data_IF_008670110615
#
_entry.id   IF_008670110615
#
_cell.length_a   1.000
_cell.length_b   1.000
_cell.length_c   1.000
_cell.angle_alpha   90.00
_cell.angle_beta   90.00
_cell.angle_gamma   90.00
#
_symmetry.space_group_name_H-M   'P 1'
#
loop_
_entity.id
_entity.type
_entity.pdbx_description
1 polymer ?
#
# COMPACT_ATOMS: atom_id res chain seq x y z
N UNK A 1 -7.42 -20.86 10.03
CA UNK A 1 -6.45 -19.81 10.64
C UNK A 1 -4.57 -20.55 10.47
N UNK A 2 -5.12 -21.98 11.77
CA UNK A 2 -4.28 -22.92 11.97
C UNK A 2 -3.27 -23.44 10.17
N UNK A 3 -3.88 -23.28 8.50
CA UNK A 3 -3.47 -23.77 7.91
C UNK A 3 -2.80 -22.35 7.08
N UNK A 4 -2.94 -21.33 7.45
CA UNK A 4 -2.06 -19.73 7.25
C UNK A 4 -0.68 -19.92 7.70
N UNK A 5 -0.62 -19.84 9.29
CA UNK A 5 0.34 -20.37 9.85
C UNK A 5 0.96 -21.71 9.59
N UNK A 6 1.07 -22.36 8.67
CA UNK A 6 2.19 -23.61 8.96
C UNK A 6 3.68 -23.44 8.56
N UNK A 7 4.09 -23.60 9.49
CA UNK A 7 5.35 -23.64 9.34
C UNK A 7 6.38 -24.31 8.24
N UNK A 8 5.90 -25.25 7.69
CA UNK A 8 6.63 -25.67 6.51
C UNK A 8 5.78 -24.78 5.43
N UNK A 9 6.25 -23.96 4.35
CA UNK A 9 6.01 -22.99 3.54
C UNK A 9 5.24 -24.01 2.35
N UNK A 10 5.42 -25.42 1.87
CA UNK A 10 5.10 -25.81 0.92
C UNK A 10 3.36 -26.48 1.49
N UNK A 11 3.36 -26.26 2.68
CA UNK A 11 1.86 -27.03 3.44
C UNK A 11 0.93 -25.74 3.72
N UNK A 12 1.44 -24.60 3.89
CA UNK A 12 0.34 -23.36 3.53
C UNK A 12 -0.33 -23.37 2.87
N UNK A 13 -1.67 -22.86 3.52
CA UNK A 13 -2.37 -22.39 2.60
C UNK A 13 -2.19 -21.12 1.37
N UNK A 14 -2.05 -21.80 0.46
CA UNK A 14 -2.29 -20.90 -0.92
C UNK A 14 -0.79 -21.05 -1.73
N UNK A 15 0.42 -22.12 -1.18
CA UNK A 15 1.18 -22.89 -1.42
C UNK A 15 1.31 -23.42 -3.04
N UNK A 16 -0.05 -24.33 -3.10
CA UNK A 16 -0.46 -24.84 -4.64
C UNK A 16 -0.73 -24.12 -5.52
N UNK A 17 -2.26 -23.42 -5.39
CA UNK A 17 -2.98 -23.04 -6.12
C UNK A 17 -2.95 -21.33 -5.95
N UNK A 18 -1.81 -21.31 -4.75
CA UNK A 18 -2.27 -19.53 -4.67
C UNK A 18 -3.61 -18.72 -4.22
N UNK A 19 -3.92 -17.88 -4.70
CA UNK A 19 -5.17 -17.43 -4.38
C UNK A 19 -6.60 -18.16 -4.52
N UNK A 20 -6.58 -19.04 -5.29
CA UNK A 20 -7.44 -20.20 -5.74
C UNK A 20 -7.87 -20.83 -4.32
N UNK A 21 -6.71 -21.50 -3.57
CA UNK A 21 -7.28 -21.65 -2.24
C UNK A 21 -7.63 -21.61 -1.57
N UNK A 22 -7.22 -19.72 -1.42
CA UNK A 22 -7.60 -19.11 -0.21
C UNK A 22 -9.27 -18.86 -0.44
N UNK A 23 -9.52 -18.32 -1.54
CA UNK A 23 -10.89 -17.74 -2.34
C UNK A 23 -12.21 -19.29 -1.61
N UNK A 24 -11.83 -20.71 -2.13
CA UNK A 24 -12.46 -21.80 -1.63
C UNK A 24 -12.65 -22.07 -0.10
N UNK A 25 -11.37 -21.71 0.63
CA UNK A 25 -11.75 -22.28 2.10
C UNK A 25 -12.96 -21.94 2.54
N UNK A 26 -13.43 -22.56 3.54
CA UNK A 26 -14.46 -22.17 3.66
C UNK A 26 -14.83 -20.90 4.58
N UNK A 27 -13.93 -20.89 5.53
CA UNK A 27 -13.91 -19.05 6.12
C UNK A 27 -14.34 -17.85 4.94
N UNK A 28 -13.78 -17.92 3.52
CA UNK A 28 -14.30 -17.45 3.08
C UNK A 28 -15.75 -17.62 2.29
N UNK A 29 -16.06 -18.75 2.95
CA UNK A 29 -17.66 -18.89 2.30
C UNK A 29 -18.59 -17.85 1.92
N UNK A 30 -18.65 -17.32 2.94
CA UNK A 30 -19.68 -16.26 2.79
C UNK A 30 -19.40 -14.35 1.85
N UNK A 31 -18.20 -14.90 0.79
CA UNK A 31 -17.43 -13.50 0.24
C UNK A 31 -17.62 -13.81 -1.09
N UNK A 32 -18.50 -13.03 -1.30
CA UNK A 32 -18.61 -13.27 -3.42
C UNK A 32 -17.11 -12.30 -3.69
N UNK A 33 -15.96 -12.53 -4.06
CA UNK A 33 -14.82 -12.05 -4.34
C UNK A 33 -15.11 -11.22 -5.99
N UNK A 34 -15.62 -11.48 -6.88
CA UNK A 34 -16.17 -10.68 -7.76
C UNK A 34 -17.08 -9.46 -7.83
N UNK A 35 -17.59 -9.55 -6.35
CA UNK A 35 -18.24 -8.28 -6.39
C UNK A 35 -18.02 -7.65 -4.57
N UNK A 36 -16.51 -7.81 -4.36
CA UNK A 36 -16.13 -7.75 -3.14
C UNK A 36 -16.27 -6.12 -2.94
N UNK A 37 -16.44 -5.31 -3.95
CA UNK A 37 -16.03 -3.75 -3.83
C UNK A 37 -17.46 -3.54 -3.60
N UNK A 38 -18.68 -4.16 -3.94
CA UNK A 38 -20.27 -3.69 -3.69
C UNK A 38 -20.93 -4.13 -2.48
N UNK A 39 -19.96 -5.67 -1.84
CA UNK A 39 -20.65 -5.64 -0.30
C UNK A 39 -20.42 -4.80 0.55
N UNK A 40 -21.61 -4.69 1.50
CA UNK A 40 -21.74 -3.61 2.43
C UNK A 40 -20.44 -3.89 3.01
N UNK A 41 -19.35 -3.03 3.71
CA UNK A 41 -18.42 -2.79 4.63
C UNK A 41 -19.02 -2.81 5.85
N UNK A 42 -18.30 -4.01 7.16
CA UNK A 42 -18.34 -3.85 7.93
C UNK A 42 -18.36 -2.73 9.04
N UNK A 43 -17.32 -1.92 8.58
CA UNK A 43 -16.84 -0.83 9.06
C UNK A 43 -17.09 0.23 8.50
N UNK A 44 -17.49 1.38 8.88
CA UNK A 44 -17.42 2.65 7.80
C UNK A 44 -17.10 3.44 8.84
N UNK A 45 -15.79 4.13 8.31
CA UNK A 45 -15.08 5.09 9.27
C UNK A 45 -15.99 6.07 9.12
N UNK A 46 -15.79 7.19 10.35
CA UNK A 46 -16.18 8.43 10.40
C UNK A 46 -16.08 9.48 9.28
N UNK A 47 -16.25 10.42 9.18
CA UNK A 47 -16.18 11.29 8.18
C UNK A 47 -16.21 12.96 8.44
N UNK A 48 -14.82 12.79 8.24
CA UNK A 48 -14.94 15.01 8.44
C UNK A 48 -14.25 15.54 7.40
N UNK A 49 -13.97 16.56 7.60
CA UNK A 49 -13.64 17.54 6.08
C UNK A 49 -12.01 17.09 5.40
N UNK A 50 -11.88 17.03 4.17
CA UNK A 50 -11.03 16.42 2.86
C UNK A 50 -9.79 16.29 3.85
N UNK A 51 -9.24 17.60 4.55
CA UNK A 51 -7.80 18.16 5.24
C UNK A 51 -7.84 17.31 6.35
N UNK A 52 -9.07 16.79 7.35
CA UNK A 52 -8.73 16.42 8.67
C UNK A 52 -8.10 14.95 8.85
N UNK A 53 -7.05 14.73 9.52
CA UNK A 53 -6.56 13.43 9.94
C UNK A 53 -6.49 12.66 11.58
N UNK A 54 -8.14 12.77 11.19
CA UNK A 54 -9.20 12.11 12.72
C UNK A 54 -8.43 10.32 12.69
N UNK A 55 -8.63 10.07 11.59
CA UNK A 55 -8.08 8.55 11.50
C UNK A 55 -6.72 8.46 11.95
N UNK A 56 -5.63 8.94 12.41
CA UNK A 56 -4.37 9.52 12.22
C UNK A 56 -3.91 9.20 13.60
N UNK A 57 -2.60 9.02 14.30
CA UNK A 57 -2.45 9.55 15.21
C UNK A 57 -1.69 10.50 15.22
N UNK A 58 -1.77 11.73 16.16
CA UNK A 58 -1.02 12.65 16.32
C UNK A 58 0.92 12.63 16.69
N UNK A 59 1.59 12.08 15.71
CA UNK A 59 2.81 11.87 15.90
C UNK A 59 3.58 13.35 16.12
N UNK A 60 4.12 13.76 16.95
CA UNK A 60 4.91 14.94 16.90
C UNK A 60 6.32 14.63 16.59
N UNK A 61 6.76 14.27 15.27
CA UNK A 61 7.67 14.38 14.93
C UNK A 61 8.44 15.74 15.72
N UNK A 62 9.86 15.37 15.94
CA UNK A 62 10.71 16.49 16.71
C UNK A 62 11.04 17.43 15.53
N UNK A 63 11.04 17.76 14.45
CA UNK A 63 11.44 18.22 13.18
C UNK A 63 10.49 18.46 12.21
N UNK A 64 9.93 20.08 12.35
CA UNK A 64 8.90 19.77 11.20
C UNK A 64 10.04 20.46 9.57
N UNK A 65 9.55 19.47 8.91
CA UNK A 65 10.22 19.02 7.45
C UNK A 65 9.39 20.64 6.40
N UNK A 66 10.53 21.30 6.50
CA UNK A 66 10.29 22.30 5.72
C UNK A 66 10.50 22.60 4.39
N UNK A 67 9.13 21.95 3.48
CA UNK A 67 9.63 21.17 2.02
C UNK A 67 9.57 22.53 1.02
N UNK A 68 8.85 23.72 1.40
CA UNK A 68 9.01 24.97 0.87
C UNK A 68 10.20 26.45 0.94
N UNK A 69 10.84 26.19 1.94
CA UNK A 69 12.04 26.72 1.91
C UNK A 69 13.37 26.16 1.08
N UNK A 70 13.60 26.89 0.03
CA UNK A 70 15.16 26.90 -0.99
C UNK A 70 16.29 26.19 0.43
N UNK A 71 16.13 25.38 0.76
CA UNK A 71 17.21 24.67 1.61
C UNK A 71 16.88 23.42 1.35
N UNK A 72 15.75 22.67 0.13
CA UNK A 72 16.44 21.14 -0.20
C UNK A 72 17.94 20.91 0.24
N UNK A 73 18.02 20.23 1.03
CA UNK A 73 20.09 19.32 0.44
C UNK A 73 19.73 19.25 -1.26
N UNK A 74 20.80 20.01 -1.73
CA UNK A 74 21.05 19.47 -3.29
C UNK A 74 21.28 17.92 -3.13
N UNK A 75 20.79 17.32 -3.96
CA UNK A 75 21.23 15.72 -3.88
C UNK A 75 23.15 15.47 -3.55
N UNK A 76 23.17 14.44 -2.64
CA UNK A 76 24.35 14.51 -2.16
C UNK A 76 25.30 14.80 -3.72
N UNK A 77 26.13 15.24 -3.79
CA UNK A 77 27.01 15.31 -5.68
C UNK A 77 28.08 14.30 -4.66
N UNK A 78 27.35 13.01 -5.50
CA UNK A 78 28.62 11.90 -5.47
C UNK A 78 29.72 12.72 -6.56
N UNK A 79 30.97 13.07 -5.87
CA UNK A 79 31.90 13.29 -6.63
C UNK A 79 32.70 12.17 -7.47
N UNK A 80 32.07 11.36 -7.77
CA UNK A 80 32.24 10.15 -8.83
C UNK A 80 31.34 10.84 -10.18
N UNK A 81 32.37 11.14 -10.99
CA UNK A 81 31.77 12.04 -12.44
C UNK A 81 31.58 10.40 -13.02
N UNK A 82 32.06 9.45 -12.60
CA UNK A 82 31.81 8.01 -13.05
C UNK A 82 30.23 7.25 -12.78
N UNK A 83 29.32 7.96 -11.99
CA UNK A 83 28.04 7.30 -11.43
C UNK A 83 26.74 7.96 -11.70
N UNK A 84 25.86 7.34 -13.24
CA UNK A 84 24.90 7.45 -13.27
C UNK A 84 23.74 7.89 -12.09
N UNK A 85 22.95 9.13 -11.81
CA UNK A 85 21.91 8.86 -11.08
C UNK A 85 21.23 7.80 -11.00
N UNK A 86 20.94 6.85 -10.12
CA UNK A 86 20.20 6.08 -9.63
C UNK A 86 18.95 5.94 -9.81
N UNK A 87 18.22 6.86 -9.71
CA UNK A 87 16.55 7.44 -9.36
C UNK A 87 16.47 8.38 -11.23
N UNK A 88 17.19 7.95 -12.09
CA UNK A 88 16.82 8.47 -13.53
C UNK A 88 15.35 8.49 -13.75
N UNK A 89 15.29 7.13 -13.53
CA UNK A 89 13.40 6.21 -13.97
C UNK A 89 12.23 6.17 -12.84
N UNK A 90 13.06 6.91 -11.92
CA UNK A 90 12.15 7.11 -10.39
C UNK A 90 10.52 8.06 -10.70
N UNK A 91 10.62 8.62 -11.95
CA UNK A 91 8.94 9.79 -12.40
C UNK A 91 8.29 8.55 -12.57
N UNK A 92 7.12 8.42 -12.05
CA UNK A 92 5.71 7.77 -12.82
C UNK A 92 4.87 8.61 -12.73
N UNK A 93 4.20 9.20 -13.66
CA UNK A 93 2.68 8.92 -13.95
C UNK A 93 1.36 8.20 -14.09
N UNK A 94 0.27 8.69 -13.48
CA UNK A 94 -0.66 7.48 -13.19
C UNK A 94 -1.72 8.36 -14.16
N UNK A 95 -1.79 7.07 -15.48
CA UNK A 95 -2.69 7.29 -16.30
C UNK A 95 -4.16 6.87 -16.01
N UNK A 96 -5.40 7.92 -15.48
CA UNK A 96 -6.81 7.18 -15.66
C UNK A 96 -7.18 7.27 -16.90
N UNK A 97 -8.45 6.24 -17.34
CA UNK A 97 -8.47 6.01 -18.73
C UNK A 97 -9.71 6.72 -18.04
N UNK A 98 -10.55 7.77 -18.56
CA UNK A 98 -11.48 8.33 -19.21
C UNK A 98 -12.85 7.48 -18.61
N UNK A 99 -13.96 7.93 -18.29
CA UNK A 99 -14.99 6.94 -18.33
C UNK A 99 -16.24 7.42 -18.90
N UNK A 100 -16.16 6.11 -20.10
CA UNK A 100 -17.51 6.31 -21.30
C UNK A 100 -18.65 5.88 -20.80
#
# INVERSE_FOLDING_TARGET
MRKLLHKNERKRLGARAGASELKSHAFFKPINFALLRNMRPPIVPTKSNAIDAIHFKDIKDSGSFDLTGNGLPSPPVTDDEDQQDPFVNFNSVTMLRPST
#
